data_IF_146718614805
#
_entry.id   IF_146718614805
#
_cell.length_a   1.000
_cell.length_b   1.000
_cell.length_c   1.000
_cell.angle_alpha   90.00
_cell.angle_beta   90.00
_cell.angle_gamma   90.00
#
_symmetry.space_group_name_H-M   'P 1'
#
loop_
_entity.id
_entity.type
_entity.pdbx_description
1 polymer ?
#
# COMPACT_ATOMS: atom_id res chain seq x y z
N UNK A 1 -0.74 -9.45 -7.97
CA UNK A 1 -1.68 -8.44 -8.49
C UNK A 1 -1.63 -8.18 -10.01
N UNK A 2 -0.05 -7.96 -10.73
CA UNK A 2 0.10 -7.61 -11.76
C UNK A 2 0.18 -8.43 -13.04
N UNK A 3 0.06 -9.65 -12.24
CA UNK A 3 -0.04 -11.18 -13.74
C UNK A 3 -1.42 -11.02 -13.79
N UNK A 4 -2.73 -10.43 -12.86
CA UNK A 4 -4.17 -11.10 -13.35
C UNK A 4 -4.59 -10.54 -15.10
N UNK A 5 -3.66 -9.26 -15.35
CA UNK A 5 -4.42 -8.91 -16.06
C UNK A 5 -3.91 -9.62 -18.09
N UNK A 6 -3.16 -10.26 -17.69
CA UNK A 6 -2.66 -10.74 -18.73
C UNK A 6 -3.57 -12.90 -18.28
N UNK A 7 -3.74 -12.72 -17.32
CA UNK A 7 -4.48 -14.03 -17.07
C UNK A 7 -5.82 -13.67 -17.43
N UNK A 8 -6.62 -12.67 -17.71
CA UNK A 8 -7.96 -12.07 -17.88
C UNK A 8 -8.04 -12.55 -19.11
N UNK A 9 -6.98 -11.77 -19.97
CA UNK A 9 -6.56 -11.57 -21.27
C UNK A 9 -6.69 -12.94 -22.00
N UNK A 10 -5.70 -13.64 -21.72
CA UNK A 10 -5.51 -15.40 -22.30
C UNK A 10 -6.87 -16.21 -22.06
N UNK A 11 -7.19 -16.04 -20.58
CA UNK A 11 -8.64 -16.43 -20.21
C UNK A 11 -9.44 -16.27 -21.01
N UNK A 12 -9.97 -15.48 -21.47
CA UNK A 12 -10.97 -14.80 -21.95
C UNK A 12 -11.00 -15.18 -23.81
N UNK A 13 -9.62 -15.31 -24.49
CA UNK A 13 -9.01 -15.01 -25.85
C UNK A 13 -9.35 -17.18 -25.71
N UNK A 14 -8.95 -17.53 -24.52
CA UNK A 14 -8.62 -19.26 -24.46
C UNK A 14 -10.29 -19.69 -24.74
N UNK A 15 -10.70 -19.32 -24.10
CA UNK A 15 -12.22 -19.21 -23.85
C UNK A 15 -12.85 -18.94 -25.51
N UNK A 16 -12.99 -18.11 -25.78
CA UNK A 16 -13.67 -17.63 -27.10
C UNK A 16 -12.84 -18.60 -28.14
N UNK A 17 -11.93 -18.55 -28.07
CA UNK A 17 -11.34 -19.77 -29.11
C UNK A 17 -12.10 -21.14 -29.30
N UNK A 18 -11.84 -21.64 -28.17
CA UNK A 18 -12.34 -23.13 -27.64
C UNK A 18 -14.60 -23.15 -27.75
N UNK A 19 -14.99 -21.79 -27.78
CA UNK A 19 -16.01 -22.09 -28.10
C UNK A 19 -16.76 -21.41 -29.95
N UNK A 20 -15.36 -21.15 -30.80
CA UNK A 20 -15.13 -21.16 -32.12
C UNK A 20 -15.38 -22.50 -32.52
N UNK A 21 -14.20 -23.22 -31.92
CA UNK A 21 -13.79 -24.70 -32.76
C UNK A 21 -14.76 -25.76 -32.37
N UNK A 22 -15.31 -25.73 -31.11
CA UNK A 22 -16.29 -26.57 -31.41
C UNK A 22 -18.11 -26.27 -31.83
N UNK A 23 -17.70 -25.21 -32.66
CA UNK A 23 -19.12 -25.07 -33.19
C UNK A 23 -20.18 -23.97 -32.03
N UNK A 24 -19.96 -24.06 -30.66
CA UNK A 24 -20.77 -23.48 -29.81
C UNK A 24 -21.06 -22.20 -29.72
N UNK A 25 -20.42 -21.63 -30.42
CA UNK A 25 -20.55 -19.75 -30.91
C UNK A 25 -21.59 -19.94 -32.17
N UNK A 26 -21.90 -20.87 -32.96
CA UNK A 26 -23.08 -21.13 -33.93
C UNK A 26 -24.45 -21.12 -33.01
N UNK A 27 -24.70 -21.97 -32.35
CA UNK A 27 -25.75 -22.48 -31.53
C UNK A 27 -25.97 -21.53 -30.85
N UNK A 28 -24.83 -20.78 -29.97
CA UNK A 28 -25.23 -19.57 -29.36
C UNK A 28 -26.05 -18.73 -29.93
N UNK A 29 -25.75 -18.52 -31.43
CA UNK A 29 -26.19 -16.84 -32.40
C UNK A 29 -27.72 -17.43 -32.77
N UNK A 30 -27.81 -19.32 -32.70
CA UNK A 30 -28.95 -20.00 -33.06
C UNK A 30 -30.13 -19.54 -31.64
N UNK A 31 -29.47 -19.52 -30.70
CA UNK A 31 -30.59 -19.17 -29.65
C UNK A 31 -30.53 -17.55 -29.17
N UNK A 32 -30.14 -16.74 -30.38
CA UNK A 32 -30.35 -15.56 -30.27
C UNK A 32 -29.55 -14.59 -29.28
N UNK A 33 -28.28 -15.26 -29.07
CA UNK A 33 -27.32 -14.27 -28.23
C UNK A 33 -26.12 -14.28 -29.41
N UNK A 34 -26.21 -12.69 -29.91
CA UNK A 34 -25.35 -11.93 -30.33
C UNK A 34 -24.30 -11.82 -30.01
N UNK A 35 -22.94 -11.42 -30.98
CA UNK A 35 -21.82 -11.05 -30.32
C UNK A 35 -21.93 -9.69 -29.00
N UNK A 36 -22.74 -9.20 -28.98
CA UNK A 36 -22.59 -8.15 -28.16
C UNK A 36 -23.21 -8.82 -26.87
N UNK A 37 -24.21 -9.44 -26.63
CA UNK A 37 -24.70 -10.05 -25.63
C UNK A 37 -23.85 -11.02 -25.10
N UNK A 38 -22.88 -11.78 -25.86
CA UNK A 38 -22.23 -12.50 -25.61
C UNK A 38 -20.65 -11.17 -24.71
N UNK A 39 -20.31 -10.80 -25.08
CA UNK A 39 -19.24 -9.66 -24.66
C UNK A 39 -19.92 -9.29 -23.43
N UNK A 40 -20.91 -8.76 -23.32
CA UNK A 40 -21.97 -8.38 -21.99
C UNK A 40 -21.50 -9.12 -21.13
N UNK A 41 -22.19 -10.35 -21.06
CA UNK A 41 -21.68 -11.47 -20.19
C UNK A 41 -20.47 -12.01 -19.80
N UNK A 42 -19.52 -11.94 -20.22
CA UNK A 42 -18.16 -12.36 -19.98
C UNK A 42 -17.80 -11.00 -19.30
N UNK A 43 -17.93 -9.91 -19.78
CA UNK A 43 -18.12 -8.97 -19.10
C UNK A 43 -18.26 -8.62 -17.71
N UNK A 44 -19.89 -8.46 -17.43
CA UNK A 44 -20.28 -9.15 -16.17
C UNK A 44 -19.55 -10.21 -15.29
N UNK A 45 -19.08 -11.17 -15.61
CA UNK A 45 -18.41 -12.17 -15.07
C UNK A 45 -16.96 -12.03 -14.87
N UNK A 46 -16.47 -11.00 -15.82
CA UNK A 46 -15.25 -10.93 -15.49
C UNK A 46 -14.92 -9.64 -13.84
N UNK A 47 -15.99 -8.27 -14.55
CA UNK A 47 -16.19 -7.73 -13.14
C UNK A 47 -16.47 -8.02 -12.18
N UNK A 48 -16.84 -9.20 -11.98
CA UNK A 48 -17.45 -10.06 -10.66
C UNK A 48 -16.40 -10.98 -9.73
N UNK A 49 -15.41 -11.29 -11.05
CA UNK A 49 -14.11 -11.83 -10.56
C UNK A 49 -13.60 -11.12 -10.09
N UNK A 50 -13.48 -9.64 -10.51
CA UNK A 50 -12.15 -9.22 -10.23
C UNK A 50 -12.46 -8.30 -8.90
N UNK A 51 -13.57 -8.09 -8.90
CA UNK A 51 -13.98 -7.47 -7.49
C UNK A 51 -13.99 -8.35 -6.15
N UNK A 52 -13.91 -10.02 -6.34
CA UNK A 52 -13.46 -11.38 -5.88
C UNK A 52 -12.22 -11.03 -5.76
N UNK A 53 -11.24 -10.83 -6.33
CA UNK A 53 -10.02 -10.46 -6.35
C UNK A 53 -9.50 -9.39 -5.38
N UNK A 54 -10.19 -8.63 -5.30
CA UNK A 54 -9.90 -7.64 -4.80
C UNK A 54 -10.22 -7.60 -3.11
N UNK A 55 -11.51 -7.79 -2.82
CA UNK A 55 -11.96 -8.47 -1.60
C UNK A 55 -10.86 -9.42 -0.81
N UNK A 56 -10.93 -10.46 -1.49
CA UNK A 56 -9.70 -11.80 -0.67
C UNK A 56 -8.86 -11.77 -1.43
N UNK A 57 -8.20 -11.75 -2.76
CA UNK A 57 -6.76 -12.03 -2.73
C UNK A 57 -5.56 -10.83 -2.69
N UNK A 58 -6.20 -9.38 -2.90
CA UNK A 58 -5.27 -8.42 -2.44
C UNK A 58 -4.94 -8.46 -0.85
N UNK A 59 -6.24 -8.57 0.32
CA UNK A 59 -5.83 -8.56 1.73
C UNK A 59 -5.15 -10.08 1.63
N UNK A 60 -5.38 -11.06 1.24
CA UNK A 60 -4.22 -12.15 1.86
C UNK A 60 -3.37 -11.79 1.18
N UNK A 61 -3.05 -11.59 0.28
CA UNK A 61 -1.39 -10.90 -0.26
C UNK A 61 -0.98 -9.94 0.74
N UNK A 62 -1.56 -9.05 0.81
CA UNK A 62 -1.08 -8.07 1.56
C UNK A 62 -0.49 -8.60 3.11
N UNK A 63 -1.39 -9.49 3.85
CA UNK A 63 -1.10 -10.00 5.07
C UNK A 63 -0.10 -11.16 4.53
N UNK A 64 0.28 -12.02 3.84
CA UNK A 64 1.43 -12.61 3.23
C UNK A 64 2.41 -11.85 3.21
N UNK A 65 2.45 -11.41 2.48
CA UNK A 65 3.70 -9.91 2.12
C UNK A 65 3.82 -9.74 3.55
N UNK A 66 3.51 -8.99 4.25
CA UNK A 66 3.47 -8.21 6.02
C UNK A 66 4.42 -9.38 6.92
N UNK A 67 3.62 -10.58 6.43
CA UNK A 67 4.28 -12.13 7.19
C UNK A 67 5.51 -12.28 6.76
N UNK A 68 6.19 -11.83 5.21
CA UNK A 68 7.33 -12.22 4.63
C UNK A 68 8.16 -11.29 4.92
N UNK A 69 7.80 -9.94 5.50
CA UNK A 69 8.63 -8.86 5.54
C UNK A 69 9.28 -9.12 7.34
N UNK A 70 7.74 -9.62 8.12
CA UNK A 70 8.51 -9.31 9.24
C UNK A 70 9.72 -10.85 9.75
N UNK A 71 9.16 -12.02 9.27
CA UNK A 71 10.51 -13.07 9.11
C UNK A 71 11.85 -12.15 8.16
N UNK A 72 11.56 -11.74 7.09
CA UNK A 72 12.96 -11.05 6.53
C UNK A 72 13.51 -10.28 7.76
N UNK A 73 13.32 -9.26 8.45
CA UNK A 73 13.40 -8.40 9.50
C UNK A 73 14.08 -9.12 10.62
N UNK A 74 13.53 -10.55 11.35
CA UNK A 74 14.46 -11.25 12.20
C UNK A 74 15.35 -11.63 11.48
N UNK A 75 15.42 -12.01 10.45
CA UNK A 75 17.03 -12.46 9.68
C UNK A 75 17.32 -11.81 9.03
N UNK A 76 17.57 -10.37 8.76
CA UNK A 76 18.28 -9.49 8.29
C UNK A 76 18.51 -8.82 9.56
N UNK A 77 20.80 -8.45 9.45
CA UNK A 77 21.53 -7.63 9.71
C UNK A 77 21.00 -6.58 9.75
N UNK A 78 20.71 -6.05 8.63
CA UNK A 78 19.77 -4.11 8.75
C UNK A 78 18.89 -4.37 8.55
N UNK A 79 18.02 -3.62 9.36
CA UNK A 79 16.88 -3.16 10.28
C UNK A 79 16.04 -1.97 9.15
N UNK A 80 16.77 -2.27 7.82
CA UNK A 80 16.23 -1.05 6.58
C UNK A 80 14.88 -1.17 5.86
N UNK A 81 14.45 -2.87 6.27
CA UNK A 81 12.67 -2.81 5.20
C UNK A 81 11.53 -2.04 5.91
N UNK A 82 11.42 -1.93 7.05
CA UNK A 82 10.32 -1.73 7.66
C UNK A 82 9.97 0.13 7.72
N UNK A 83 10.96 1.06 7.17
CA UNK A 83 10.81 2.24 7.08
C UNK A 83 10.90 2.80 5.71
N UNK A 84 10.76 3.59 5.35
CA UNK A 84 11.26 5.00 3.93
C UNK A 84 12.32 5.76 5.67
N UNK A 85 13.29 5.43 5.41
CA UNK A 85 14.63 5.76 5.74
C UNK A 85 14.90 6.59 5.46
N UNK A 86 14.53 7.97 4.60
CA UNK A 86 16.03 8.77 4.12
C UNK A 86 17.16 8.73 5.10
N UNK A 87 18.31 9.07 3.96
CA UNK A 87 19.69 9.40 4.18
C UNK A 87 19.82 10.50 5.51
N UNK A 88 18.73 11.11 6.03
CA UNK A 88 18.69 11.85 7.11
C UNK A 88 17.96 11.56 8.07
N UNK A 89 17.60 9.86 8.37
CA UNK A 89 16.48 9.28 9.52
C UNK A 89 15.14 9.97 9.32
N UNK A 90 14.55 9.55 10.22
CA UNK A 90 13.14 9.69 10.69
C UNK A 90 12.61 10.92 11.16
N UNK A 91 11.64 11.31 10.37
CA UNK A 91 11.48 12.52 10.47
C UNK A 91 9.27 12.76 11.02
N UNK A 92 8.92 12.71 12.50
CA UNK A 92 7.49 13.03 12.74
C UNK A 92 7.58 13.91 13.23
N UNK A 93 5.82 14.57 12.31
CA UNK A 93 5.85 15.67 13.17
C UNK A 93 4.21 15.44 14.05
N UNK A 94 4.04 16.01 15.42
CA UNK A 94 3.51 15.13 16.72
C UNK A 94 3.19 17.12 17.04
N UNK A 95 1.67 16.37 17.47
CA UNK A 95 0.99 17.70 18.01
C UNK A 95 0.41 17.48 19.82
N UNK A 96 0.91 17.80 20.13
CA UNK A 96 0.00 17.52 21.96
C UNK A 96 -0.04 19.12 22.22
N UNK A 97 -0.94 19.32 22.78
CA UNK A 97 -1.89 20.38 24.07
C UNK A 97 -1.33 21.07 22.90
N UNK A 98 -1.68 21.53 21.73
CA UNK A 98 -1.67 22.26 21.02
C UNK A 98 -0.23 23.01 20.97
N UNK A 99 0.68 21.89 21.29
CA UNK A 99 2.05 22.34 20.86
C UNK A 99 2.61 21.84 19.59
N UNK A 100 3.20 22.35 18.64
CA UNK A 100 3.46 21.67 17.55
C UNK A 100 4.93 20.82 17.84
N UNK A 101 5.29 20.24 17.60
CA UNK A 101 6.57 18.58 17.96
C UNK A 101 7.14 18.28 16.41
N UNK A 102 8.42 18.52 16.25
CA UNK A 102 9.17 17.38 15.08
C UNK A 102 10.17 17.00 16.04
N UNK A 103 10.12 15.66 16.07
CA UNK A 103 10.77 14.56 16.47
C UNK A 103 11.63 14.08 15.63
N UNK A 104 13.19 14.01 15.43
CA UNK A 104 14.19 13.49 14.02
C UNK A 104 14.91 12.25 14.95
N UNK A 105 14.91 11.29 14.82
CA UNK A 105 15.43 10.50 15.34
C UNK A 105 16.63 9.45 13.75
N UNK A 106 17.72 9.33 14.07
CA UNK A 106 18.63 8.59 13.19
C UNK A 106 18.31 7.32 12.78
N UNK A 107 18.26 6.67 13.92
CA UNK A 107 17.77 5.05 13.46
C UNK A 107 16.38 4.90 14.18
N UNK A 108 15.81 3.46 14.00
CA UNK A 108 15.08 2.96 14.15
C UNK A 108 15.42 1.60 14.95
N UNK A 109 15.59 0.78 15.87
CA UNK A 109 15.51 -0.45 15.68
C UNK A 109 14.97 -1.24 16.76
N UNK A 110 13.81 -1.78 16.48
CA UNK A 110 12.80 -2.21 16.67
C UNK A 110 11.71 -1.35 17.99
N UNK A 111 11.54 -1.22 19.00
CA UNK A 111 10.78 -0.51 19.56
C UNK A 111 11.70 0.83 20.36
N UNK A 112 13.46 0.73 20.26
CA UNK A 112 13.99 1.80 20.18
C UNK A 112 14.24 3.04 18.85
N UNK A 113 14.53 3.96 19.34
CA UNK A 113 14.83 5.17 18.86
C UNK A 113 16.25 5.57 19.29
N UNK A 114 17.00 5.83 17.92
CA UNK A 114 19.02 6.30 18.33
C UNK A 114 18.63 7.87 18.19
N UNK A 115 19.84 7.99 18.52
CA UNK A 115 19.72 9.57 18.24
C UNK A 115 18.77 10.36 18.07
N UNK A 116 17.98 10.88 18.99
CA UNK A 116 16.47 11.31 18.93
C UNK A 116 16.63 12.78 19.27
N UNK A 117 16.70 13.80 18.61
CA UNK A 117 16.17 15.29 18.54
C UNK A 117 14.59 15.26 18.59
N UNK A 118 14.00 16.24 19.58
CA UNK A 118 12.92 16.55 19.94
C UNK A 118 12.62 18.45 20.03
N UNK A 119 12.16 18.77 18.89
CA UNK A 119 11.91 20.22 18.76
C UNK A 119 10.19 20.72 19.22
N UNK A 120 10.25 21.06 20.63
CA UNK A 120 9.20 21.95 20.73
C UNK A 120 8.83 23.15 20.31
N UNK A 121 8.01 23.62 19.59
CA UNK A 121 7.38 24.93 18.83
C UNK A 121 6.44 25.70 19.76
N UNK A 122 6.47 26.83 19.61
CA UNK A 122 5.46 27.79 19.98
C UNK A 122 4.35 28.46 18.80
N UNK A 123 3.03 28.83 19.26
CA UNK A 123 2.08 28.89 18.55
C UNK A 123 2.35 29.64 17.28
N UNK A 124 3.77 30.28 17.03
CA UNK A 124 4.24 31.30 16.51
C UNK A 124 5.49 30.36 15.44
N UNK A 125 5.42 28.97 15.32
CA UNK A 125 6.29 27.87 14.85
C UNK A 125 8.05 28.78 15.20
N UNK A 126 8.05 29.25 16.36
CA UNK A 126 9.29 29.52 17.54
C UNK A 126 9.85 28.13 18.14
N UNK A 127 11.32 27.22 17.93
CA UNK A 127 11.42 26.60 18.78
C UNK A 127 11.55 27.19 20.46
N UNK A 128 10.93 26.71 21.28
CA UNK A 128 10.99 26.46 22.69
C UNK A 128 11.74 26.03 23.59
N UNK A 129 11.92 24.79 23.14
CA UNK A 129 12.70 23.68 23.64
C UNK A 129 13.17 22.42 22.95
N UNK A 130 14.17 22.30 23.11
CA UNK A 130 15.13 20.94 23.07
C UNK A 130 15.14 19.91 23.73
N UNK A 131 15.11 18.61 23.34
CA UNK A 131 15.50 17.81 24.07
C UNK A 131 16.21 16.52 22.78
N UNK A 132 16.87 16.51 23.55
CA UNK A 132 18.13 15.16 22.96
C UNK A 132 18.46 13.82 23.42
N UNK A 133 18.47 13.04 22.99
CA UNK A 133 18.49 11.30 23.54
C UNK A 133 19.23 10.93 22.66
N UNK A 134 19.96 9.86 23.68
CA UNK A 134 20.77 8.84 22.93
C UNK A 134 19.74 7.93 22.51
N UNK A 135 19.39 6.87 23.23
CA UNK A 135 18.47 5.93 23.23
C UNK A 135 17.09 6.75 23.60
N UNK A 136 16.21 6.08 23.25
CA UNK A 136 14.42 6.60 23.74
C UNK A 136 13.38 5.33 23.41
N UNK A 137 13.22 4.82 24.58
CA UNK A 137 12.07 3.93 24.13
C UNK A 137 10.76 4.17 23.58
N UNK A 138 9.85 3.76 22.57
CA UNK A 138 8.66 4.00 21.57
C UNK A 138 7.99 2.96 22.47
N UNK A 139 7.92 2.15 22.90
CA UNK A 139 6.73 0.76 23.27
C UNK A 139 5.64 1.28 23.35
N UNK A 140 5.42 2.51 23.71
CA UNK A 140 4.38 2.95 24.72
C UNK A 140 4.42 4.67 23.70
N UNK A 141 2.99 4.88 24.32
CA UNK A 141 3.02 6.84 24.05
C UNK A 141 3.70 7.40 25.02
N UNK A 142 4.01 7.12 26.19
CA UNK A 142 5.08 7.49 26.60
C UNK A 142 6.67 6.99 26.64
N UNK A 143 7.21 8.08 26.01
CA UNK A 143 8.32 7.67 25.91
C UNK A 143 9.58 7.74 26.95
N UNK A 144 10.41 6.54 26.59
CA UNK A 144 11.29 6.81 27.99
C UNK A 144 13.03 7.03 27.20
N UNK A 145 12.93 8.46 27.84
CA UNK A 145 14.52 8.88 27.44
C UNK A 145 15.47 8.38 28.24
N UNK A 146 16.58 7.63 28.29
CA UNK A 146 17.41 7.12 29.60
C UNK A 146 18.29 8.45 30.19
N UNK A 147 18.62 8.77 28.93
CA UNK A 147 19.59 10.32 29.61
C UNK A 147 19.07 11.58 28.98
N UNK A 148 17.82 12.35 29.03
CA UNK A 148 17.24 13.83 28.16
C UNK A 148 18.30 14.53 28.25
N UNK A 149 18.88 15.56 27.53
CA UNK A 149 19.70 16.19 27.16
C UNK A 149 18.13 17.75 26.89
N UNK A 150 18.20 18.60 28.07
CA UNK A 150 17.19 19.28 27.64
C UNK A 150 17.33 20.69 27.64
N UNK A 151 17.00 21.39 26.74
CA UNK A 151 17.82 23.03 26.43
C UNK A 151 16.36 23.94 26.21
N UNK A 152 16.56 24.59 27.27
CA UNK A 152 15.20 25.56 27.09
C UNK A 152 16.02 27.05 27.56
N UNK A 153 15.50 27.74 26.70
CA UNK A 153 16.29 29.42 27.48
C UNK A 153 17.37 29.44 27.03
N UNK A 154 18.07 28.86 26.52
CA UNK A 154 19.84 28.71 26.85
C UNK A 154 20.26 28.30 27.87
N UNK A 155 19.28 27.20 29.04
CA UNK A 155 19.20 26.44 29.56
C UNK A 155 19.34 25.12 29.64
N UNK A 156 21.02 24.61 29.77
CA UNK A 156 21.29 23.22 29.78
C UNK A 156 20.47 22.33 31.25
N UNK A 157 19.60 21.50 30.56
CA UNK A 157 19.25 20.39 32.38
C UNK A 157 19.60 18.71 31.54
N UNK A 158 19.89 17.66 32.64
CA UNK A 158 20.40 16.82 31.79
C UNK A 158 19.31 15.91 33.19
N UNK A 159 18.31 15.53 32.45
CA UNK A 159 17.32 14.61 33.55
C UNK A 159 17.33 12.62 32.75
N UNK A 160 17.68 11.87 34.16
CA UNK A 160 17.97 10.06 33.61
C UNK A 160 16.00 10.10 33.90
N UNK A 161 16.00 9.10 32.63
CA UNK A 161 14.60 8.17 32.43
C UNK A 161 13.33 9.48 32.45
N UNK A 162 13.80 10.12 31.63
CA UNK A 162 12.56 11.21 31.24
C UNK A 162 11.88 10.71 30.58
N UNK A 163 10.72 11.51 31.08
CA UNK A 163 9.29 10.53 30.45
C UNK A 163 9.21 11.74 29.09
N UNK A 164 8.62 11.46 27.96
CA UNK A 164 8.11 12.04 26.81
C UNK A 164 6.35 11.84 26.45
N UNK A 165 5.52 12.20 26.42
CA UNK A 165 4.40 12.07 25.63
C UNK A 165 4.67 12.23 24.43
N UNK A 166 4.14 11.51 23.38
CA UNK A 166 3.99 11.16 22.42
C UNK A 166 2.35 10.66 21.36
N UNK A 167 1.87 11.24 20.98
CA UNK A 167 0.71 10.81 20.11
C UNK A 167 1.21 9.05 19.09
N UNK A 168 2.71 9.03 18.93
CA UNK A 168 3.50 8.05 18.43
C UNK A 168 3.76 6.98 19.24
N UNK A 169 3.59 5.43 18.85
CA UNK A 169 4.49 4.44 19.49
C UNK A 169 5.00 3.67 18.42
N UNK A 170 6.01 2.60 19.02
CA UNK A 170 6.81 1.84 17.99
C UNK A 170 5.85 1.23 17.16
N UNK A 171 4.52 0.95 17.30
CA UNK A 171 3.95 -0.40 16.34
C UNK A 171 3.33 1.00 15.05
N UNK A 172 2.53 2.38 15.93
CA UNK A 172 2.29 3.59 14.63
C UNK A 172 3.57 4.02 13.87
N UNK A 173 4.41 3.83 14.67
CA UNK A 173 5.68 4.38 13.44
C UNK A 173 6.24 3.46 12.82
N UNK A 174 5.97 2.42 12.82
CA UNK A 174 6.26 1.45 11.78
C UNK A 174 4.86 1.12 11.09
N UNK A 175 3.85 1.51 10.99
CA UNK A 175 3.01 1.48 10.59
C UNK A 175 3.03 3.09 9.47
N UNK A 176 3.38 3.87 9.86
CA UNK A 176 3.65 5.04 8.82
C UNK A 176 4.75 4.78 7.83
N UNK A 177 5.74 3.66 8.34
CA UNK A 177 6.77 3.78 7.75
C UNK A 177 6.52 2.46 6.60
N UNK A 178 5.62 1.31 6.84
CA UNK A 178 5.22 0.53 6.36
C UNK A 178 5.24 0.42 4.19
N UNK A 179 5.35 -1.14 4.17
CA UNK A 179 5.10 -0.94 2.36
C UNK A 179 3.82 -0.65 1.96
N UNK A 180 3.32 0.32 1.30
CA UNK A 180 1.60 0.58 1.10
C UNK A 180 1.17 -0.98 0.70
N UNK A 181 1.92 -1.75 -0.15
CA UNK A 181 1.76 -3.07 -0.66
C UNK A 181 1.48 -4.19 0.19
N UNK A 182 1.91 -4.13 1.31
CA UNK A 182 1.80 -5.05 2.14
C UNK A 182 0.51 -4.72 3.69
N UNK A 183 -0.34 -3.46 3.51
CA UNK A 183 -1.74 -3.25 4.04
C UNK A 183 -2.70 -3.73 3.41
N UNK A 184 -3.57 -4.02 3.97
CA UNK A 184 -4.95 -4.68 3.63
C UNK A 184 -5.74 -3.06 3.38
N UNK A 185 -6.95 -3.37 2.67
CA UNK A 185 -7.50 -1.97 2.52
C UNK A 185 -8.07 -1.42 3.88
N UNK A 186 -8.43 -2.33 4.67
CA UNK A 186 -8.59 -1.44 5.91
C UNK A 186 -7.55 -1.00 6.58
N UNK A 187 -6.20 -1.19 6.78
CA UNK A 187 -5.44 -0.44 7.11
C UNK A 187 -5.28 0.83 6.14
N UNK A 188 -4.74 0.71 4.58
CA UNK A 188 -4.87 1.89 4.39
C UNK A 188 -5.22 2.64 4.29
N UNK A 189 -7.06 2.63 4.34
CA UNK A 189 -7.82 3.58 5.05
C UNK A 189 -7.71 4.26 6.84
N UNK A 190 -7.26 3.61 7.46
CA UNK A 190 -6.92 3.83 8.64
C UNK A 190 -6.01 4.64 8.76
N UNK A 191 -4.20 4.18 7.87
CA UNK A 191 -3.49 5.24 7.36
C UNK A 191 -3.72 6.45 7.16
N UNK A 192 -4.67 6.34 6.10
CA UNK A 192 -4.37 7.58 5.37
C UNK A 192 -5.30 8.67 6.52
N UNK A 193 -6.26 8.15 7.15
CA UNK A 193 -6.97 9.10 8.26
C UNK A 193 -6.14 9.47 9.20
N UNK A 194 -4.72 9.09 9.60
CA UNK A 194 -4.46 9.11 10.87
C UNK A 194 -3.11 10.11 9.90
N UNK A 195 -2.43 9.87 8.60
CA UNK A 195 -1.23 11.12 8.09
C UNK A 195 -2.29 12.34 7.81
N UNK A 196 -3.73 12.01 7.64
CA UNK A 196 -4.42 13.38 7.42
C UNK A 196 -4.69 13.92 8.89
N UNK A 197 -4.56 13.84 10.05
CA UNK A 197 -4.83 13.96 11.19
C UNK A 197 -3.18 14.73 11.90
N UNK A 198 -2.41 14.29 11.33
CA UNK A 198 -1.12 15.45 11.81
C UNK A 198 -0.57 15.95 10.48
N UNK A 199 -1.39 16.01 9.69
CA UNK A 199 -0.81 16.94 8.46
C UNK A 199 0.39 16.61 7.59
N UNK A 200 0.31 15.12 7.38
CA UNK A 200 0.78 15.03 6.39
C UNK A 200 0.51 14.65 4.71
N UNK A 201 1.31 14.63 3.61
CA UNK A 201 0.42 14.52 2.47
C UNK A 201 -0.09 13.03 2.45
N UNK A 202 -1.29 12.66 2.10
CA UNK A 202 -1.88 11.83 1.86
C UNK A 202 -2.18 11.12 0.12
N UNK A 203 -1.21 11.72 -0.68
CA UNK A 203 -1.13 11.74 -1.70
C UNK A 203 -1.14 10.33 -2.31
N UNK A 204 -0.08 9.88 -1.44
CA UNK A 204 0.72 8.54 -2.23
C UNK A 204 -0.29 7.04 -1.56
N UNK A 205 -1.09 7.51 -0.05
CA UNK A 205 -2.18 6.44 0.24
C UNK A 205 -3.66 6.44 -1.37
N UNK A 206 -3.91 7.32 -1.47
CA UNK A 206 -4.80 8.12 -2.07
C UNK A 206 -4.54 7.40 -3.64
N UNK A 207 -3.36 7.65 -4.56
CA UNK A 207 -2.90 6.53 -5.60
C UNK A 207 -2.97 5.42 -5.34
N UNK A 208 -2.80 4.58 -4.62
CA UNK A 208 -2.91 3.05 -4.08
C UNK A 208 -4.05 3.21 -3.95
N UNK A 209 -5.20 3.61 -3.40
CA UNK A 209 -6.24 3.08 -3.46
C UNK A 209 -7.09 3.47 -4.49
N UNK A 210 -6.99 3.78 -5.34
CA UNK A 210 -7.08 4.87 -6.57
C UNK A 210 -6.66 3.86 -7.44
N UNK A 211 -5.54 3.21 -7.74
CA UNK A 211 -5.12 1.69 -8.16
C UNK A 211 -5.95 0.68 -8.07
N UNK A 212 -6.35 0.61 -6.80
CA UNK A 212 -7.34 -1.09 -5.91
C UNK A 212 -8.58 -0.52 -6.60
N UNK A 213 -8.89 0.29 -6.46
CA UNK A 213 -10.29 0.53 -6.93
C UNK A 213 -10.51 0.72 -8.59
N UNK A 214 -9.80 0.83 -8.96
CA UNK A 214 -9.59 0.72 -10.67
C UNK A 214 -9.67 -0.37 -11.50
N UNK A 215 -8.98 -1.09 -10.53
CA UNK A 215 -8.57 -2.45 -11.09
C UNK A 215 -9.45 -3.37 -11.75
N UNK A 216 -10.77 -3.39 -11.43
CA UNK A 216 -12.24 -4.12 -11.26
C UNK A 216 -12.09 -3.75 -13.15
N UNK A 217 -12.55 -2.69 -13.55
CA UNK A 217 -12.68 -1.98 -14.53
C UNK A 217 -11.72 -1.86 -15.58
N UNK A 218 -10.52 -2.45 -14.95
CA UNK A 218 -9.10 -2.27 -15.73
C UNK A 218 -9.45 -3.93 -16.13
N UNK A 219 -9.35 -4.88 -16.06
CA UNK A 219 -9.73 -5.71 -15.77
C UNK A 219 -10.79 -6.44 -16.93
N UNK A 220 -12.07 -5.62 -16.54
CA UNK A 220 -13.06 -5.94 -17.45
C UNK A 220 -12.68 -5.23 -19.07
N UNK A 221 -12.26 -4.08 -19.19
CA UNK A 221 -12.12 -3.47 -20.51
C UNK A 221 -11.05 -4.19 -21.13
N UNK A 222 -10.02 -4.86 -20.53
CA UNK A 222 -8.92 -5.94 -21.34
C UNK A 222 -9.89 -6.97 -21.76
N UNK A 223 -10.74 -7.77 -21.04
CA UNK A 223 -12.07 -8.55 -21.05
C UNK A 223 -12.45 -8.35 -22.49
N UNK A 224 -13.12 -7.04 -22.63
CA UNK A 224 -13.88 -6.48 -23.84
C UNK A 224 -12.93 -6.60 -24.69
N UNK A 225 -11.80 -6.38 -24.86
CA UNK A 225 -11.01 -5.60 -26.09
C UNK A 225 -10.24 -7.16 -26.40
N UNK A 226 -10.15 -8.16 -25.45
CA UNK A 226 -9.79 -9.27 -26.00
C UNK A 226 -10.86 -10.43 -26.42
N UNK A 227 -12.29 -9.66 -26.16
CA UNK A 227 -13.27 -10.36 -26.64
C UNK A 227 -13.47 -9.89 -28.15
N UNK A 228 -13.79 -8.40 -28.16
CA UNK A 228 -13.75 -7.68 -29.58
C UNK A 228 -12.85 -8.44 -30.42
N UNK A 229 -11.65 -8.38 -29.89
CA UNK A 229 -10.42 -9.21 -31.27
C UNK A 229 -10.99 -10.41 -31.76
N UNK A 230 -11.42 -11.10 -30.50
CA UNK A 230 -11.33 -12.84 -30.85
C UNK A 230 -12.57 -13.36 -31.90
N UNK A 231 -13.72 -12.37 -31.78
CA UNK A 231 -15.05 -12.23 -32.78
C UNK A 231 -14.81 -11.61 -33.74
N UNK A 232 -14.21 -10.91 -33.84
CA UNK A 232 -14.50 -10.30 -35.71
C UNK A 232 -12.83 -10.81 -36.56
N UNK A 233 -12.02 -11.30 -35.92
CA UNK A 233 -10.92 -12.05 -36.80
C UNK A 233 -11.50 -13.70 -37.06
N UNK A 234 -10.76 -13.72 -38.54
CA UNK A 234 -11.44 -14.93 -39.08
C UNK A 234 -10.08 -15.92 -39.13
N UNK A 235 -10.87 -17.16 -38.18
CA UNK A 235 -10.17 -18.30 -37.94
C UNK A 235 -9.26 -19.00 -39.16
N UNK A 236 -8.47 -18.47 -39.49
CA UNK A 236 -7.73 -18.78 -40.89
C UNK A 236 -6.45 -19.84 -40.41
N UNK A 237 -6.08 -19.20 -39.05
CA UNK A 237 -4.58 -19.16 -38.28
C UNK A 237 -4.45 -20.23 -37.15
N UNK A 238 -3.34 -21.03 -37.10
CA UNK A 238 -3.10 -21.78 -35.83
C UNK A 238 -3.53 -20.91 -34.25
N UNK A 239 -3.90 -21.58 -33.97
CA UNK A 239 -4.54 -21.11 -32.39
C UNK A 239 -3.41 -19.62 -31.56
N UNK A 240 -2.13 -20.54 -31.69
CA UNK A 240 -0.84 -20.18 -31.55
C UNK A 240 -0.99 -18.61 -31.55
N UNK A 241 -1.65 -17.88 -32.96
CA UNK A 241 -1.05 -16.84 -33.25
C UNK A 241 -2.20 -15.67 -32.77
N UNK A 242 -3.54 -16.22 -32.72
CA UNK A 242 -5.04 -15.69 -32.00
C UNK A 242 -4.42 -15.10 -30.52
N UNK A 243 -3.74 -16.37 -29.91
CA UNK A 243 -2.90 -15.97 -28.21
C UNK A 243 -1.96 -14.73 -28.49
N UNK A 244 -1.25 -14.95 -29.48
CA UNK A 244 -0.52 -13.78 -29.16
C UNK A 244 -0.85 -12.55 -29.57
N UNK A 245 -1.84 -12.51 -31.22
CA UNK A 245 -2.38 -11.12 -31.35
C UNK A 245 -3.03 -10.18 -30.39
N UNK A 246 -3.42 -10.96 -28.98
CA UNK A 246 -4.13 -10.09 -27.85
C UNK A 246 -2.71 -9.79 -27.05
N UNK A 247 -1.41 -10.37 -26.92
CA UNK A 247 -0.36 -9.69 -26.40
C UNK A 247 0.49 -8.89 -26.68
N UNK A 248 0.18 -8.76 -28.33
CA UNK A 248 1.18 -7.61 -28.89
C UNK A 248 -0.07 -6.24 -29.44
#
# INVERSE_FOLDING_TARGET
INIFPFIFLISTQFLLINLIEKNELIILKNFGIDNFRLIAIISIVSFIASLFLIIFFYNFSAKLKHFYLDIKNDFATDNKYLAVITENGIWIKDEINNNKIIINAKLIEGNILKEVVITKFDNNFLPKEYIYGEIVDIKKKIWIIEKAIIIENNVRKIKNDFLFESNFNSEKINTLFSNLTSLTIWELFNLRDEYASVGYSVNEINLHLQKIYSFPVYLTILTIFASVLMLNVPFNKPKFFYLLMGIF
#
